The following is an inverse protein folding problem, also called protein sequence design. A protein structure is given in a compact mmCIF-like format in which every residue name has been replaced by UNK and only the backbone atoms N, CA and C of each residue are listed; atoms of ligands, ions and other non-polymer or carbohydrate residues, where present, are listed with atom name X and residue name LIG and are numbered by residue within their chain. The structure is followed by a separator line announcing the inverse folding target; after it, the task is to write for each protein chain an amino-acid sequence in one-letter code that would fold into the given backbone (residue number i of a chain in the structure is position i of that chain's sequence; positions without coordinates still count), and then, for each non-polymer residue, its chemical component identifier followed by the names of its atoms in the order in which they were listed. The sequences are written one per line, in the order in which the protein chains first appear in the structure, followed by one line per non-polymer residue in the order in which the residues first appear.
data_IF_079789120583
#
_entry.id   IF_079789120583
#
_cell.length_a   1.000
_cell.length_b   1.000
_cell.length_c   1.000
_cell.angle_alpha   90.00
_cell.angle_beta   90.00
_cell.angle_gamma   90.00
#
_symmetry.space_group_name_H-M   'P 1'
#
loop_
_entity.id
_entity.type
_entity.pdbx_description
1 polymer ?
#
# COMPACT_ATOMS: atom_id res chain seq x y z
N UNK A 1 9.98 7.71 25.89
CA UNK A 1 8.63 8.34 25.08
C UNK A 1 9.42 7.57 23.39
N UNK A 2 9.66 6.95 22.94
CA UNK A 2 10.48 6.50 21.70
C UNK A 2 9.56 5.41 20.88
N UNK A 3 8.93 4.54 21.14
CA UNK A 3 8.68 3.23 20.99
C UNK A 3 7.47 3.32 20.47
N UNK A 4 6.25 3.97 20.79
CA UNK A 4 5.36 3.89 20.01
C UNK A 4 5.11 4.88 18.69
N UNK A 5 6.40 5.75 18.67
CA UNK A 5 6.54 6.55 17.66
C UNK A 5 7.33 5.59 16.17
N UNK A 6 7.93 4.48 16.52
CA UNK A 6 8.47 3.97 15.68
C UNK A 6 7.21 3.12 14.87
N UNK A 7 6.50 2.68 16.19
CA UNK A 7 5.25 1.72 15.27
C UNK A 7 4.23 2.42 14.08
N UNK A 8 4.19 3.32 15.12
CA UNK A 8 3.26 4.91 14.49
C UNK A 8 4.14 5.33 13.16
N UNK A 9 5.21 4.94 12.39
CA UNK A 9 5.70 4.86 11.45
C UNK A 9 5.82 3.71 10.31
N UNK A 10 5.89 2.76 11.13
CA UNK A 10 5.83 1.21 10.59
C UNK A 10 4.59 1.08 9.76
N UNK A 11 3.89 1.26 10.62
CA UNK A 11 2.72 0.62 10.22
C UNK A 11 2.02 1.32 8.80
N UNK A 12 1.70 2.61 8.93
CA UNK A 12 1.66 3.27 7.58
C UNK A 12 2.80 3.21 6.87
N UNK A 13 3.84 3.14 6.91
CA UNK A 13 5.46 2.91 5.91
C UNK A 13 4.88 1.24 5.03
N UNK A 14 4.75 0.51 5.95
CA UNK A 14 4.35 -0.60 5.19
C UNK A 14 2.89 -0.91 4.67
N UNK A 15 2.01 -0.31 4.68
CA UNK A 15 1.09 -0.26 4.39
C UNK A 15 0.89 0.64 2.85
N UNK A 16 1.91 1.69 2.97
CA UNK A 16 2.20 1.89 1.68
C UNK A 16 2.68 1.13 0.81
N UNK A 17 4.03 0.19 1.26
CA UNK A 17 5.00 -0.82 0.84
C UNK A 17 3.83 -1.74 0.15
N UNK A 18 2.59 -2.06 0.86
CA UNK A 18 1.76 -2.99 0.52
C UNK A 18 1.65 -2.77 -1.00
N UNK A 19 0.36 -1.55 -0.77
CA UNK A 19 -0.60 -0.99 -1.85
C UNK A 19 0.60 -0.59 -2.68
N UNK A 20 1.40 -0.15 -3.07
CA UNK A 20 2.49 0.20 -4.04
C UNK A 20 3.21 -1.08 -4.63
N UNK A 21 3.38 -2.13 -3.81
CA UNK A 21 3.60 -3.56 -4.01
C UNK A 21 2.94 -4.24 -4.93
N UNK A 22 1.28 -4.17 -4.38
CA UNK A 22 0.17 -4.33 -5.24
C UNK A 22 0.05 -3.69 -6.54
N UNK A 23 -0.20 -2.77 -6.20
CA UNK A 23 -0.58 -1.58 -7.79
C UNK A 23 1.11 -2.19 -9.28
N UNK A 24 2.38 -2.38 -8.43
CA UNK A 24 3.01 -2.38 -9.29
C UNK A 24 3.19 -4.21 -9.83
N UNK A 25 2.57 -4.81 -8.92
CA UNK A 25 3.03 -6.48 -9.28
C UNK A 25 1.54 -6.50 -10.72
N UNK A 26 0.23 -5.80 -10.65
CA UNK A 26 -0.33 -6.09 -11.45
C UNK A 26 -0.07 -5.14 -12.82
N UNK A 27 0.74 -4.02 -12.47
CA UNK A 27 1.24 -3.24 -13.62
C UNK A 27 2.57 -4.19 -14.42
N UNK A 28 3.37 -4.78 -13.57
CA UNK A 28 4.39 -5.67 -14.36
C UNK A 28 3.76 -6.72 -15.07
N UNK A 29 2.46 -7.55 -14.53
CA UNK A 29 2.34 -8.81 -15.21
C UNK A 29 1.65 -8.25 -16.04
N UNK A 30 0.86 -6.97 -16.39
CA UNK A 30 -0.29 -6.63 -17.09
C UNK A 30 -1.41 -6.98 -16.93
N UNK A 31 -1.67 -7.81 -15.71
CA UNK A 31 -3.27 -8.14 -15.19
C UNK A 31 -3.96 -6.95 -14.89
N UNK A 32 -5.36 -7.26 -15.21
CA UNK A 32 -6.75 -6.14 -15.46
C UNK A 32 -6.58 -6.03 -13.82
N UNK A 33 -6.65 -4.51 -13.49
CA UNK A 33 -7.14 -4.10 -12.45
C UNK A 33 -9.03 -3.94 -12.26
N UNK A 34 -9.49 -5.12 -12.40
CA UNK A 34 -10.68 -4.99 -11.77
C UNK A 34 -11.66 -3.96 -12.17
N UNK A 35 -13.04 -4.20 -11.29
CA UNK A 35 -13.62 -3.13 -10.21
C UNK A 35 -12.89 -3.12 -8.72
N UNK A 36 -12.87 -4.54 -8.62
CA UNK A 36 -12.51 -5.07 -7.53
C UNK A 36 -11.10 -3.92 -6.83
N UNK A 37 -10.74 -3.11 -7.87
CA UNK A 37 -9.17 -2.42 -7.23
C UNK A 37 -9.71 -0.96 -7.22
N UNK A 38 -10.66 -0.74 -7.30
CA UNK A 38 -11.33 0.79 -7.29
C UNK A 38 -10.62 1.51 -6.41
N UNK A 39 -10.99 0.88 -4.81
CA UNK A 39 -10.22 0.89 -3.85
C UNK A 39 -8.74 1.90 -3.56
N UNK A 40 -7.95 1.12 -4.67
CA UNK A 40 -6.71 2.11 -4.89
C UNK A 40 -6.67 3.18 -5.47
N UNK A 41 -8.03 3.79 -5.47
CA UNK A 41 -8.26 5.25 -5.94
C UNK A 41 -8.34 5.97 -4.66
N UNK A 42 -8.26 5.24 -3.32
CA UNK A 42 -8.39 5.90 -2.20
C UNK A 42 -6.89 4.98 -1.14
N UNK A 43 -6.38 4.97 -2.39
CA UNK A 43 -4.88 4.36 -1.20
C UNK A 43 -4.07 5.77 -0.43
N UNK A 44 -4.15 7.05 -0.66
CA UNK A 44 -3.96 7.69 0.44
C UNK A 44 -5.08 7.90 1.55
N UNK A 45 -5.86 8.09 1.89
CA UNK A 45 -7.09 7.74 2.52
C UNK A 45 -7.21 6.38 3.22
N UNK A 46 -6.76 5.22 2.96
CA UNK A 46 -6.49 4.72 3.44
C UNK A 46 -5.08 4.36 4.49
N UNK A 47 -4.14 4.49 3.39
CA UNK A 47 -2.84 5.13 4.72
C UNK A 47 -3.08 5.99 5.65
N UNK A 48 -4.00 6.96 5.56
CA UNK A 48 -4.21 8.08 6.46
C UNK A 48 -4.66 7.79 7.61
N UNK A 49 -6.20 6.59 7.43
CA UNK A 49 -6.52 6.34 8.44
C UNK A 49 -5.54 4.93 9.29
N UNK A 50 -4.53 3.94 8.31
CA UNK A 50 -3.60 3.22 9.37
C UNK A 50 -2.46 4.22 9.73
N UNK A 51 -2.00 5.09 9.21
CA UNK A 51 -1.73 5.94 10.26
C UNK A 51 -2.21 6.58 11.49
N UNK A 52 -3.22 6.90 11.64
CA UNK A 52 -4.27 7.40 12.99
C UNK A 52 -4.18 6.58 13.71
N UNK A 53 -4.61 5.20 13.02
CA UNK A 53 -4.73 3.95 13.67
C UNK A 53 -3.53 4.19 14.96
N UNK A 54 -2.07 3.80 13.85
CA UNK A 54 -1.09 3.56 14.22
C UNK A 54 -0.45 4.38 15.87
N UNK A 55 -0.82 5.78 15.60
CA UNK A 55 -0.42 6.79 15.89
C UNK A 55 -1.90 6.74 17.18
N UNK A 56 -2.93 6.35 17.87
CA UNK A 56 -3.60 5.73 18.83
C UNK A 56 -3.04 5.04 19.62
N UNK A 57 -2.85 3.88 18.99
CA UNK A 57 -1.78 2.67 19.56
C UNK A 57 -0.61 2.77 20.37
N UNK A 58 -0.62 3.89 19.90
CA UNK A 58 1.11 4.41 19.84
C UNK A 58 1.11 5.10 21.00
N UNK A 59 0.20 5.84 21.05
CA UNK A 59 -0.27 6.50 22.72
C UNK A 59 -0.68 5.66 23.61
N UNK A 60 -1.38 4.41 23.58
CA UNK A 60 -1.58 3.78 24.48
C UNK A 60 -0.42 2.56 25.20
N UNK A 61 0.23 2.62 24.86
CA UNK A 61 1.79 1.74 25.01
C UNK A 61 2.72 2.20 24.93
N UNK A 62 3.56 1.67 26.33
CA UNK A 62 4.39 2.40 27.05
C UNK A 62 5.85 1.18 26.81
N UNK A 63 6.72 1.69 26.06
CA UNK A 63 8.53 1.04 26.36
C UNK A 63 9.82 1.68 25.61
N UNK A 64 10.84 0.56 24.61
CA UNK A 64 11.39 1.14 24.03
C UNK A 64 11.80 -0.27 23.41
N UNK A 65 11.79 -0.03 21.64
CA UNK A 65 12.14 -1.06 21.13
C UNK A 65 13.55 -0.43 19.90
N UNK A 66 14.22 -1.63 19.09
CA UNK A 66 15.19 -1.24 17.93
C UNK A 66 14.20 -1.47 16.35
N UNK A 67 14.86 -0.37 15.45
CA UNK A 67 14.10 -0.41 14.58
C UNK A 67 15.01 -1.27 13.23
N UNK A 68 14.48 -2.64 12.63
CA UNK A 68 14.77 -3.07 11.91
C UNK A 68 14.45 -3.48 10.67
N UNK A 69 15.08 -3.14 9.47
CA UNK A 69 14.06 -4.14 8.28
C UNK A 69 12.85 -4.95 8.30
N UNK A 70 13.17 -6.14 9.50
CA UNK A 70 12.99 -6.95 9.28
C UNK A 70 11.37 -7.11 9.68
N UNK A 71 10.56 -6.49 10.86
CA UNK A 71 9.49 -6.53 11.12
C UNK A 71 8.79 -5.82 9.71
N UNK A 72 9.25 -4.96 9.41
CA UNK A 72 8.45 -3.98 7.79
C UNK A 72 7.78 -4.86 6.56
N UNK A 73 9.36 -5.77 6.52
CA UNK A 73 9.16 -6.58 5.61
C UNK A 73 8.23 -8.02 5.75
N UNK A 74 8.30 -8.92 7.00
CA UNK A 74 7.19 -9.36 7.39
C UNK A 74 6.31 -9.00 7.70
N UNK A 75 5.61 -8.30 7.79
CA UNK A 75 4.28 -7.74 8.53
C UNK A 75 3.89 -7.41 6.83
N UNK A 76 4.92 -6.76 5.84
CA UNK A 76 4.26 -5.82 4.60
C UNK A 76 3.46 -7.10 3.84
N UNK A 77 4.17 -8.51 3.73
CA UNK A 77 4.07 -9.56 3.43
C UNK A 77 2.87 -10.48 3.70
N UNK A 78 3.06 -10.48 4.90
CA UNK A 78 1.97 -11.39 5.63
C UNK A 78 0.74 -10.09 5.21
N UNK A 79 0.59 -8.89 5.67
CA UNK A 79 -0.28 -8.15 5.21
C UNK A 79 -0.93 -8.16 3.23
N UNK A 80 0.20 -8.30 2.77
CA UNK A 80 -0.09 -8.35 1.27
C UNK A 80 -0.80 -9.63 1.15
N UNK A 81 -0.32 -10.74 1.67
CA UNK A 81 -1.13 -11.81 1.89
C UNK A 81 -2.34 -12.21 2.03
N UNK A 82 -2.71 -11.56 2.96
CA UNK A 82 -4.26 -11.46 3.99
C UNK A 82 -5.03 -10.10 3.00
N UNK A 83 -4.48 -9.06 2.23
CA UNK A 83 -5.28 -8.27 1.31
C UNK A 83 -5.71 -9.20 0.22
N UNK A 84 -4.78 -9.83 -0.71
CA UNK A 84 -4.70 -10.60 -1.86
C UNK A 84 -5.83 -11.89 -1.15
N UNK A 85 -6.01 -12.54 -0.33
CA UNK A 85 -7.13 -13.26 -0.09
C UNK A 85 -8.06 -12.84 0.04
N UNK A 86 -7.92 -12.18 0.97
CA UNK A 86 -9.62 -10.85 0.89
C UNK A 86 -10.14 -10.29 -0.03
N UNK A 87 -9.13 -10.22 -1.06
CA UNK A 87 -10.01 -9.81 -2.43
C UNK A 87 -10.40 -10.74 -2.94
N UNK A 88 -9.59 -11.89 -3.54
CA UNK A 88 -10.32 -13.13 -4.00
C UNK A 88 -11.53 -13.62 -3.65
N UNK A 89 -11.75 -13.42 -1.99
CA UNK A 89 -12.67 -13.88 -1.55
C UNK A 89 -13.86 -13.48 -1.76
N UNK A 90 -13.74 -11.51 -1.68
CA UNK A 90 -14.81 -10.76 -2.24
C UNK A 90 -15.17 -11.13 -3.64
N UNK A 91 -14.70 -11.00 -4.62
CA UNK A 91 -14.58 -11.30 -6.03
C UNK A 91 -15.14 -12.75 -6.21
N UNK A 92 -14.58 -13.76 -5.95
CA UNK A 92 -14.83 -15.24 -6.43
C UNK A 92 -15.33 -15.73 -5.24
N UNK A 93 -16.03 -15.64 -4.47
CA UNK A 93 -16.56 -16.40 -2.89
C UNK A 93 -15.62 -17.63 -2.54
N UNK A 94 -14.07 -18.06 -3.29
CA UNK A 94 -13.53 -19.32 -2.84
C UNK A 94 -12.32 -18.56 -2.30
N UNK A 95 -11.12 -19.45 -2.07
CA UNK A 95 -10.03 -19.03 -1.07
C UNK A 95 -9.02 -20.10 -1.98
N UNK A 96 -8.69 -19.02 -2.58
CA UNK A 96 -7.71 -20.11 -3.48
C UNK A 96 -6.18 -19.86 -3.53
N UNK A 97 -5.92 -21.19 -3.58
CA UNK A 97 -4.15 -21.29 -3.27
C UNK A 97 -3.43 -20.02 -4.29
N UNK A 98 -2.82 -18.91 -3.83
CA UNK A 98 -2.16 -17.83 -4.12
C UNK A 98 -0.75 -18.63 -4.97
N UNK A 99 0.15 -19.26 -4.36
CA UNK A 99 1.35 -19.22 -4.65
C UNK A 99 1.34 -19.98 -6.19
N UNK A 100 0.39 -20.52 -6.95
CA UNK A 100 0.63 -20.86 -8.11
C UNK A 100 0.11 -19.61 -9.08
N UNK A 101 -0.02 -18.05 -8.19
CA UNK A 101 -0.06 -17.42 -9.28
C UNK A 101 0.93 -15.99 -9.54
N UNK A 102 1.25 -15.96 -10.53
CA UNK A 102 2.73 -15.18 -10.98
C UNK A 102 2.37 -13.76 -10.35
N UNK A 103 1.27 -12.85 -10.76
CA UNK A 103 1.52 -11.95 -9.80
C UNK A 103 0.79 -11.44 -8.05
N UNK A 104 0.61 -12.86 -7.59
CA UNK A 104 0.84 -12.70 -6.32
C UNK A 104 2.72 -13.17 -5.74
N UNK A 105 2.85 -14.02 -6.84
CA UNK A 105 4.63 -14.62 -6.35
C UNK A 105 5.58 -12.89 -6.65
N UNK A 106 5.31 -11.78 -8.02
CA UNK A 106 5.86 -11.00 -7.74
C UNK A 106 5.47 -9.63 -6.74
N UNK A 107 4.12 -9.77 -6.70
CA UNK A 107 4.15 -8.92 -5.40
C UNK A 107 4.61 -9.50 -3.82
N UNK A 108 4.29 -10.41 -3.62
CA UNK A 108 5.32 -11.17 -2.20
C UNK A 108 6.49 -10.34 -2.96
N UNK A 109 7.20 -10.66 -3.57
CA UNK A 109 8.71 -10.76 -4.01
C UNK A 109 9.08 -9.39 -3.73
N UNK A 110 8.22 -8.30 -4.26
CA UNK A 110 8.37 -6.62 -3.88
C UNK A 110 8.52 -6.51 -2.82
N UNK A 111 8.14 -6.84 -1.79
CA UNK A 111 7.25 -6.63 0.13
C UNK A 111 8.53 -6.22 0.69
N UNK A 112 10.05 -7.41 0.22
CA UNK A 112 11.26 -7.13 0.67
C UNK A 112 12.24 -6.39 0.07
N UNK A 113 12.40 -5.40 -1.19
CA UNK A 113 13.10 -4.52 -2.04
C UNK A 113 12.14 -3.04 -1.26
N UNK A 114 10.44 -3.22 -1.37
CA UNK A 114 9.64 -1.70 -0.77
C UNK A 114 10.30 -1.83 0.76
N UNK A 115 10.16 -3.12 1.52
CA UNK A 115 10.87 -2.79 3.07
C UNK A 115 11.86 -2.03 3.44
N UNK A 116 12.94 -2.71 2.34
CA UNK A 116 14.22 -1.93 2.76
C UNK A 116 14.34 -0.23 2.07
N UNK A 117 13.55 0.13 0.98
CA UNK A 117 13.41 1.45 0.69
C UNK A 117 12.77 2.54 1.59
N UNK A 118 11.53 1.71 2.51
CA UNK A 118 10.95 2.46 3.30
C UNK A 118 11.53 2.71 4.70
N UNK A 119 12.58 1.38 5.03
CA UNK A 119 13.51 1.71 6.52
C UNK A 119 14.21 2.51 6.07
N UNK A 120 14.92 2.64 4.91
CA UNK A 120 15.68 3.60 4.23
C UNK A 120 15.36 4.99 5.00
N UNK A 121 14.17 5.14 4.06
CA UNK A 121 13.07 6.47 4.50
C UNK A 121 12.73 6.59 5.70
N UNK A 122 12.75 5.98 6.55
CA UNK A 122 11.92 6.32 8.03
C UNK A 122 13.65 6.82 8.54
N UNK A 123 14.40 6.20 8.34
CA UNK A 123 15.69 6.42 9.49
C UNK A 123 16.45 7.74 8.54
N UNK A 124 16.03 8.04 7.63
CA UNK A 124 16.70 9.12 7.22
C UNK A 124 15.72 10.33 7.50
N UNK A 125 14.09 10.22 8.17
CA UNK A 125 13.42 11.13 8.34
C UNK A 125 13.67 11.15 9.76
N UNK A 126 14.02 9.90 10.71
CA UNK A 126 14.58 9.82 11.76
C UNK A 126 15.62 10.66 12.46
N UNK A 127 16.42 10.38 11.48
CA UNK A 127 18.29 11.18 11.68
C UNK A 127 17.86 12.46 11.79
N UNK A 128 17.11 13.24 10.93
CA UNK A 128 17.27 14.48 10.26
C UNK A 128 16.68 15.26 12.00
N UNK A 129 15.24 14.26 12.13
CA UNK A 129 14.33 15.02 12.99
C UNK A 129 15.54 15.17 14.99
N UNK A 130 16.83 14.20 14.70
CA UNK A 130 17.27 14.27 16.02
C UNK A 130 18.48 15.33 16.12
N UNK A 131 18.80 16.03 14.51
CA UNK A 131 19.88 16.69 14.08
C UNK A 131 19.25 18.25 14.76
N UNK A 132 17.86 18.78 14.69
CA UNK A 132 17.35 20.21 14.87
C UNK A 132 16.50 19.96 15.90
N UNK A 133 17.39 20.93 17.16
CA UNK A 133 16.69 21.28 17.73
C UNK A 133 16.02 22.19 17.95
N UNK A 134 14.78 22.29 17.49
CA UNK A 134 13.45 23.08 18.18
C UNK A 134 12.22 22.64 17.63
N UNK A 135 11.04 23.52 18.12
CA UNK A 135 9.73 23.41 18.25
C UNK A 135 9.05 23.39 16.93
N UNK A 136 8.40 22.13 16.64
CA UNK A 136 7.15 22.13 15.49
C UNK A 136 6.61 23.22 14.87
N UNK A 137 6.81 23.80 13.80
CA UNK A 137 6.17 25.14 13.65
C UNK A 137 4.34 24.33 13.62
N UNK A 138 3.22 25.33 13.61
CA UNK A 138 2.41 24.05 13.46
C UNK A 138 1.89 24.43 12.06
N UNK A 139 2.42 24.78 11.21
CA UNK A 139 2.54 24.72 9.66
C UNK A 139 2.83 23.34 9.31
N UNK A 140 3.36 22.41 9.75
CA UNK A 140 3.87 21.43 9.47
C UNK A 140 2.81 20.23 9.93
N UNK A 141 2.11 20.66 11.07
CA UNK A 141 1.21 20.05 11.31
C UNK A 141 -0.28 19.66 10.31
N UNK A 142 -0.40 20.57 9.43
CA UNK A 142 -1.46 20.87 8.11
C UNK A 142 -0.81 20.29 6.58
N UNK A 143 0.43 19.86 6.53
CA UNK A 143 0.69 19.29 5.61
C UNK A 143 0.30 17.76 4.95
N UNK A 144 -0.84 17.13 5.96
CA UNK A 144 -0.96 15.90 5.38
C UNK A 144 -2.50 16.04 5.10
N UNK A 145 -3.44 17.23 5.44
CA UNK A 145 -4.28 17.51 5.05
C UNK A 145 -4.21 18.12 2.89
N UNK A 146 -3.19 18.63 2.92
CA UNK A 146 -3.05 19.33 1.58
C UNK A 146 -2.92 17.73 0.67
N UNK A 147 -2.34 16.86 1.28
CA UNK A 147 -2.06 15.79 0.55
C UNK A 147 -3.51 14.81 0.17
N UNK A 148 -3.76 14.85 1.11
CA UNK A 148 -5.34 14.31 0.91
C UNK A 148 -6.86 14.97 -0.05
N UNK A 149 -6.55 16.02 -0.05
CA UNK A 149 -7.00 17.24 -1.17
C UNK A 149 -6.57 16.84 -2.47
N UNK A 150 -5.53 15.99 -3.11
CA UNK A 150 -5.00 15.94 -4.51
C UNK A 150 -5.38 14.60 -4.42
N UNK A 151 -6.48 14.53 -5.14
CA UNK A 151 -6.51 13.22 -6.47
C UNK A 151 -5.85 12.68 -6.57
N UNK A 152 -5.74 11.26 -6.91
CA UNK A 152 -4.41 10.56 -7.25
C UNK A 152 -4.39 10.67 -8.60
N UNK A 153 -3.64 10.89 -9.15
CA UNK A 153 -3.66 11.18 -10.69
C UNK A 153 -3.79 9.25 -10.94
N UNK A 154 -5.32 9.63 -11.67
CA UNK A 154 -5.84 7.91 -11.71
C UNK A 154 -5.19 8.35 -13.06
N UNK A 155 -4.82 6.98 -13.63
CA UNK A 155 -4.09 6.61 -14.73
C UNK A 155 -4.97 7.05 -16.12
N UNK A 156 -4.83 7.94 -17.01
CA UNK A 156 -6.05 8.17 -17.18
C UNK A 156 -6.44 7.04 -18.48
N UNK A 157 -7.77 6.65 -18.16
CA UNK A 157 -8.76 5.35 -18.56
C UNK A 157 -8.10 5.70 -20.04
N UNK A 158 -7.07 5.08 -20.66
CA UNK A 158 -6.91 5.08 -22.13
C UNK A 158 -8.05 4.77 -22.74
N UNK A 159 -8.67 5.71 -23.67
CA UNK A 159 -9.93 5.64 -24.14
C UNK A 159 -9.95 4.43 -24.61
N UNK A 160 -11.43 3.07 -24.30
CA UNK A 160 -11.73 1.97 -24.64
C UNK A 160 -11.82 2.49 -26.27
N UNK A 161 -10.94 2.20 -27.15
CA UNK A 161 -11.11 2.34 -28.68
C UNK A 161 -12.15 1.19 -29.21
N UNK A 162 -13.10 1.50 -29.53
CA UNK A 162 -14.27 0.86 -29.42
C UNK A 162 -13.47 -0.26 -30.76
N UNK A 163 -13.23 -1.55 -30.49
CA UNK A 163 -13.17 -2.77 -31.24
C UNK A 163 -14.37 -2.69 -31.72
N UNK A 164 -15.24 -3.00 -32.95
CA UNK A 164 -16.18 -3.58 -33.29
C UNK A 164 -16.38 -4.85 -32.67
N UNK A 165 -17.64 -4.75 -32.19
CA UNK A 165 -17.92 -6.19 -31.83
C UNK A 165 -18.33 -7.32 -33.12
N UNK A 166 -17.56 -7.79 -33.54
CA UNK A 166 -17.52 -9.16 -34.96
C UNK A 166 -19.00 -10.11 -34.04
N UNK A 167 -20.08 -9.34 -34.46
CA UNK A 167 -20.96 -10.10 -34.77
C UNK A 167 -20.95 -12.07 -34.82
N UNK A 168 -21.86 -12.38 -34.28
CA UNK A 168 -21.44 -14.18 -34.69
C UNK A 168 -21.43 -14.27 -35.97
N UNK A 169 -20.89 -15.60 -36.68
CA UNK A 169 -21.20 -15.59 -38.26
C UNK A 169 -22.57 -15.86 -38.48
N UNK A 170 -23.74 -15.36 -39.49
CA UNK A 170 -24.83 -15.71 -39.79
C UNK A 170 -24.59 -16.96 -40.75
N UNK A 171 -25.16 -18.18 -39.93
CA UNK A 171 -25.28 -19.87 -40.34
C UNK A 171 -26.74 -19.21 -40.80
N UNK A 172 -26.51 -19.11 -42.69
CA UNK A 172 -27.56 -19.01 -43.68
C UNK A 172 -27.43 -20.40 -44.16
N UNK A 173 -28.88 -21.07 -44.36
CA UNK A 173 -29.39 -22.49 -44.97
C UNK A 173 -29.06 -21.80 -46.42
#
# INVERSE_FOLDING_TARGET
MRRGLAWALIVPLAAVGVLAGHAAAYALTGASLGSGHDYLAHAPQIVAVVALLALLGAAAEGRRQRFSPLPIALFGATAFAVQEHVERIAHTGDLPFLLSTPTFLLGLGLQAPLAVLLWLLARRLLTGLRRQPRRLPPALALLPLAWLERPALVADHAPRGNVPARGPPSMLR
#
